data_IF_493315413581
#
_entry.id   IF_493315413581
#
_cell.length_a   1.000
_cell.length_b   1.000
_cell.length_c   1.000
_cell.angle_alpha   90.00
_cell.angle_beta   90.00
_cell.angle_gamma   90.00
#
_symmetry.space_group_name_H-M   'P 1'
#
loop_
_entity.id
_entity.type
_entity.pdbx_description
1 polymer ?
#
# COMPACT_ATOMS: atom_id res chain seq x y z
N UNK A 1 6.57 13.41 18.45
CA UNK A 1 5.54 12.79 19.79
C UNK A 1 4.12 13.58 19.16
N UNK A 2 3.14 12.96 18.42
CA UNK A 2 2.25 13.28 18.00
C UNK A 2 0.99 12.44 18.64
N UNK A 3 0.72 12.69 19.20
CA UNK A 3 -0.41 12.20 20.16
C UNK A 3 -1.80 12.09 19.32
N UNK A 4 -2.17 11.04 18.72
CA UNK A 4 -3.33 10.74 18.38
C UNK A 4 -4.61 10.75 19.13
N UNK A 5 -4.76 12.00 20.11
CA UNK A 5 -5.72 11.62 20.95
C UNK A 5 -7.42 11.38 20.75
N UNK A 6 -7.36 10.04 21.41
CA UNK A 6 -9.02 9.39 21.42
C UNK A 6 -10.34 10.57 21.54
N UNK A 7 -10.76 10.81 20.58
CA UNK A 7 -12.07 11.85 21.11
C UNK A 7 -13.20 11.50 21.85
N UNK A 8 -12.71 11.17 23.41
CA UNK A 8 -14.36 10.46 24.41
C UNK A 8 -15.10 11.73 24.23
N UNK A 9 -16.45 11.30 23.20
CA UNK A 9 -17.79 12.47 23.34
C UNK A 9 -18.88 11.61 24.44
N UNK A 10 -18.56 12.31 25.93
CA UNK A 10 -19.16 12.09 26.70
C UNK A 10 -19.96 13.19 27.29
N UNK A 11 -20.71 14.27 27.60
CA UNK A 11 -21.98 14.66 28.09
C UNK A 11 -23.10 15.37 27.42
N UNK A 12 -24.01 14.54 27.35
CA UNK A 12 -25.59 15.20 27.27
C UNK A 12 -26.37 15.05 28.43
N UNK A 13 -26.70 16.44 29.08
CA UNK A 13 -27.79 16.70 29.81
C UNK A 13 -28.99 16.31 29.26
N UNK A 14 -29.91 15.71 30.33
CA UNK A 14 -31.46 15.74 30.41
C UNK A 14 -32.64 15.98 29.03
N UNK A 15 -32.74 14.50 29.29
CA UNK A 15 -34.55 14.86 29.27
C UNK A 15 -34.77 12.82 29.02
N UNK A 16 -36.07 12.68 29.76
CA UNK A 16 -36.34 10.95 29.78
C UNK A 16 -36.99 10.81 28.39
N UNK A 17 -36.36 9.66 27.13
CA UNK A 17 -37.78 8.82 27.01
C UNK A 17 -36.87 6.92 27.04
N UNK A 18 -37.86 6.52 27.24
CA UNK A 18 -37.31 4.31 26.74
C UNK A 18 -36.82 4.43 25.65
N UNK A 19 -35.96 4.22 25.51
CA UNK A 19 -35.24 2.83 24.35
C UNK A 19 -34.04 2.37 24.92
N UNK A 20 -34.14 1.26 25.53
CA UNK A 20 -32.59 0.50 25.84
C UNK A 20 -32.43 -0.44 24.55
N UNK A 21 -31.52 0.36 23.10
CA UNK A 21 -30.46 0.16 22.32
C UNK A 21 -29.25 -0.75 22.49
N UNK A 22 -29.25 -1.57 23.02
CA UNK A 22 -27.56 -2.20 23.36
C UNK A 22 -26.68 -2.38 21.80
N UNK A 23 -26.47 -0.76 21.86
CA UNK A 23 -25.48 -0.42 20.71
C UNK A 23 -23.98 -1.40 21.64
N UNK A 24 -23.86 -2.53 20.98
CA UNK A 24 -22.48 -2.74 21.33
C UNK A 24 -21.72 -1.96 20.24
N UNK A 25 -20.76 -0.64 20.40
CA UNK A 25 -20.12 -0.20 19.80
C UNK A 25 -18.88 -0.98 19.50
N UNK A 26 -18.53 -2.14 18.77
CA UNK A 26 -17.30 -2.15 18.49
C UNK A 26 -16.72 -1.12 17.87
N UNK A 27 -15.91 -0.56 18.86
CA UNK A 27 -14.17 0.01 18.10
C UNK A 27 -13.78 -1.02 17.24
N UNK A 28 -13.84 -0.57 16.21
CA UNK A 28 -12.93 -1.28 14.76
C UNK A 28 -11.71 -0.38 14.93
N UNK A 29 -10.83 -0.63 15.69
CA UNK A 29 -9.63 0.17 15.24
C UNK A 29 -8.58 -0.18 14.25
N UNK A 30 -8.62 0.56 13.80
CA UNK A 30 -7.49 0.38 12.77
C UNK A 30 -6.21 -0.69 13.20
N UNK A 31 -5.79 -1.82 13.05
CA UNK A 31 -4.49 -2.91 13.63
C UNK A 31 -3.28 -1.81 13.40
N UNK A 32 -2.88 -1.90 14.33
CA UNK A 32 -1.68 -1.24 13.92
C UNK A 32 -0.42 -2.22 14.21
N UNK A 33 0.71 -2.01 13.44
CA UNK A 33 1.72 -2.88 13.26
C UNK A 33 3.24 -1.95 13.58
N UNK A 34 4.02 -2.68 14.16
CA UNK A 34 5.15 -2.29 15.04
C UNK A 34 6.53 -3.06 14.89
N UNK A 35 7.55 -3.01 14.50
CA UNK A 35 8.76 -3.72 14.57
C UNK A 35 9.53 -4.11 15.95
N UNK A 36 9.66 -5.17 16.22
CA UNK A 36 10.09 -5.00 17.58
C UNK A 36 11.26 -6.12 18.01
N UNK A 37 12.45 -5.46 17.02
CA UNK A 37 13.38 -6.31 16.88
C UNK A 37 13.45 -7.52 15.67
N UNK A 38 13.32 -9.09 15.90
CA UNK A 38 12.95 -9.93 14.73
C UNK A 38 11.49 -10.55 14.85
N UNK A 39 10.52 -9.67 15.58
CA UNK A 39 9.21 -9.76 15.79
C UNK A 39 8.05 -8.57 15.40
N UNK A 40 6.96 -8.78 14.89
CA UNK A 40 5.86 -7.78 14.86
C UNK A 40 5.23 -7.71 15.82
N UNK A 41 4.78 -7.16 16.33
CA UNK A 41 3.46 -6.38 17.03
C UNK A 41 2.06 -6.36 16.54
N UNK A 42 1.29 -6.63 16.86
CA UNK A 42 0.00 -6.77 15.85
C UNK A 42 -0.93 -6.16 16.92
N UNK A 43 -1.42 -5.16 17.28
CA UNK A 43 -2.10 -4.34 17.59
C UNK A 43 -1.44 -3.96 18.90
N UNK A 44 -2.66 -4.23 20.11
CA UNK A 44 -2.05 -3.97 21.34
C UNK A 44 -1.26 -5.07 21.76
N UNK A 45 -1.17 -6.44 21.65
CA UNK A 45 -0.87 -7.43 22.72
C UNK A 45 -0.71 -8.82 21.72
N UNK A 46 -0.43 -8.62 20.25
CA UNK A 46 -0.28 -10.30 19.56
C UNK A 46 1.16 -9.89 19.40
N UNK A 47 1.80 -10.62 19.32
CA UNK A 47 3.58 -10.58 18.73
C UNK A 47 3.72 -11.95 17.55
N UNK A 48 4.39 -11.65 16.21
CA UNK A 48 4.75 -12.62 15.47
C UNK A 48 5.76 -12.64 15.57
N UNK A 49 6.56 -13.58 15.46
CA UNK A 49 7.86 -13.86 15.15
C UNK A 49 8.15 -14.25 13.76
N UNK A 50 9.35 -13.08 13.08
CA UNK A 50 9.76 -13.37 11.87
C UNK A 50 10.87 -13.99 11.94
N UNK A 51 11.18 -14.94 10.39
CA UNK A 51 12.19 -15.35 10.29
C UNK A 51 13.31 -14.26 9.14
N UNK A 52 13.32 -13.35 9.75
CA UNK A 52 14.19 -12.20 8.72
C UNK A 52 13.82 -11.43 9.87
N UNK A 53 14.78 -9.75 9.60
CA UNK A 53 14.41 -8.66 10.45
C UNK A 53 14.05 -7.63 9.37
N UNK A 54 13.18 -6.79 10.09
CA UNK A 54 12.30 -6.27 9.52
C UNK A 54 12.44 -4.39 10.02
N UNK A 55 12.85 -3.63 8.94
CA UNK A 55 13.41 -1.96 9.32
C UNK A 55 12.04 -1.32 9.49
N UNK A 56 10.61 -1.70 9.03
CA UNK A 56 9.98 -0.99 9.53
C UNK A 56 8.36 -2.02 8.80
N UNK A 57 7.69 -1.72 9.39
CA UNK A 57 5.89 -2.25 9.16
C UNK A 57 5.13 -1.67 8.51
N UNK A 58 4.61 -1.45 7.05
CA UNK A 58 3.46 -0.45 6.55
C UNK A 58 2.62 -1.24 5.92
N UNK A 59 1.24 -1.56 6.59
CA UNK A 59 0.43 -2.21 5.85
C UNK A 59 0.15 -1.28 3.97
N UNK A 60 0.22 -2.74 3.42
CA UNK A 60 -0.96 -2.57 1.89
C UNK A 60 -1.56 -1.70 1.96
N UNK A 61 -2.22 -0.83 0.53
CA UNK A 61 -3.60 -0.16 0.86
C UNK A 61 -4.88 -1.45 1.09
N UNK A 62 -4.62 -2.51 0.41
CA UNK A 62 -6.12 -3.27 0.40
C UNK A 62 -5.94 -4.29 1.58
N UNK A 63 -4.52 -3.82 2.45
CA UNK A 63 -4.51 -5.20 3.62
C UNK A 63 -4.43 -6.09 3.71
N UNK A 64 -3.86 -6.35 2.64
CA UNK A 64 -3.32 -8.30 2.27
C UNK A 64 -1.73 -7.93 2.78
N UNK A 65 -1.23 -7.41 3.21
CA UNK A 65 0.25 -7.68 3.23
C UNK A 65 0.70 -6.17 4.52
N UNK A 66 1.86 -6.97 5.33
CA UNK A 66 2.35 -5.74 6.00
C UNK A 66 4.10 -5.76 4.94
N UNK A 67 4.54 -4.42 4.47
CA UNK A 67 5.75 -4.12 4.13
C UNK A 67 6.77 -4.21 5.05
N UNK A 68 7.88 -4.78 4.74
CA UNK A 68 8.58 -4.99 5.89
C UNK A 68 10.35 -4.46 5.83
N UNK A 69 10.74 -4.18 4.64
CA UNK A 69 11.67 -3.30 4.16
C UNK A 69 11.60 -3.34 2.73
N UNK A 70 12.25 -2.06 2.18
CA UNK A 70 12.05 -1.79 0.90
C UNK A 70 11.89 -2.99 -0.33
N UNK A 71 11.96 -4.59 -0.28
CA UNK A 71 11.97 -5.76 -1.04
C UNK A 71 11.18 -6.50 -0.05
N UNK A 72 10.91 -6.55 0.68
CA UNK A 72 10.04 -7.87 1.71
C UNK A 72 8.63 -7.26 2.14
N UNK A 73 8.14 -8.33 2.36
CA UNK A 73 6.56 -8.30 2.90
C UNK A 73 6.25 -9.73 3.50
N UNK A 74 5.29 -9.34 4.55
CA UNK A 74 4.70 -10.89 5.15
C UNK A 74 3.01 -10.58 4.96
N UNK A 75 2.96 -12.00 4.28
CA UNK A 75 0.90 -12.07 4.03
C UNK A 75 0.30 -11.95 5.25
N UNK A 76 -0.98 -11.16 5.42
CA UNK A 76 -1.70 -10.74 6.56
C UNK A 76 -2.01 -11.69 7.25
N UNK A 77 -2.45 -13.06 6.25
CA UNK A 77 -3.41 -14.47 6.55
C UNK A 77 -2.05 -14.98 7.94
N UNK A 78 -0.71 -15.13 7.71
CA UNK A 78 0.37 -15.56 8.46
C UNK A 78 0.54 -15.01 9.52
N UNK A 79 0.47 -13.34 9.91
CA UNK A 79 0.15 -12.87 11.16
C UNK A 79 -1.30 -13.01 11.78
N UNK A 80 -2.19 -13.00 11.40
CA UNK A 80 -3.98 -13.66 11.55
C UNK A 80 -3.70 -14.87 12.54
N UNK A 81 -2.83 -16.08 11.91
CA UNK A 81 -2.29 -17.37 12.36
C UNK A 81 -1.10 -17.57 13.24
N UNK A 82 -0.21 -16.58 13.56
CA UNK A 82 0.99 -16.68 14.10
C UNK A 82 0.60 -17.85 15.57
N UNK A 83 2.09 -18.40 16.12
CA UNK A 83 2.11 -18.44 17.09
C UNK A 83 3.27 -18.92 18.07
N UNK A 84 3.33 -18.88 18.97
CA UNK A 84 4.61 -18.49 19.92
C UNK A 84 5.26 -19.62 19.49
N UNK A 85 6.49 -19.74 19.34
CA UNK A 85 7.85 -20.80 18.72
C UNK A 85 7.57 -21.17 17.46
N UNK A 86 6.32 -20.35 16.06
CA UNK A 86 6.82 -20.50 14.82
C UNK A 86 7.53 -19.04 14.75
N UNK A 87 8.06 -18.84 13.46
CA UNK A 87 8.44 -17.97 12.57
C UNK A 87 7.51 -18.11 11.32
N UNK A 88 7.13 -16.62 11.45
CA UNK A 88 6.15 -16.17 10.17
C UNK A 88 7.15 -15.98 8.92
N UNK A 89 7.08 -16.35 7.86
CA UNK A 89 8.23 -15.98 6.83
C UNK A 89 7.78 -15.13 5.90
N UNK A 90 9.20 -14.40 5.94
CA UNK A 90 9.40 -13.22 5.11
C UNK A 90 9.60 -13.05 3.76
N UNK A 91 8.49 -12.47 3.10
CA UNK A 91 8.81 -12.48 1.79
C UNK A 91 9.57 -11.78 0.78
N UNK A 92 10.17 -11.64 -0.62
CA UNK A 92 10.31 -10.70 -0.69
C UNK A 92 9.94 -10.65 -2.76
N UNK A 93 9.58 -9.15 -3.24
CA UNK A 93 9.58 -9.31 -4.50
C UNK A 93 10.87 -9.46 -5.37
N UNK A 94 10.69 -9.99 -6.77
CA UNK A 94 12.26 -10.20 -7.14
C UNK A 94 13.28 -9.57 -7.27
N UNK A 95 14.24 -9.42 -7.33
CA UNK A 95 15.70 -8.82 -7.45
C UNK A 95 15.66 -7.77 -9.09
N UNK A 96 16.15 -6.07 -9.00
CA UNK A 96 16.15 -5.89 -10.39
C UNK A 96 15.29 -5.29 -10.15
N UNK A 97 14.14 -4.87 -9.50
CA UNK A 97 13.32 -3.72 -9.47
C UNK A 97 13.39 -2.81 -8.08
N UNK A 98 12.98 -1.58 -8.49
CA UNK A 98 12.99 -0.47 -6.78
C UNK A 98 12.40 -0.86 -5.85
N UNK A 99 12.06 0.08 -5.01
CA UNK A 99 11.92 0.17 -3.73
C UNK A 99 10.26 -0.44 -3.74
N UNK A 100 9.57 -1.74 -3.08
CA UNK A 100 8.38 -2.47 -2.70
C UNK A 100 7.26 -0.65 -2.16
N UNK A 101 6.34 -0.34 -2.69
CA UNK A 101 5.78 0.91 -3.03
C UNK A 101 4.27 0.49 -2.29
N UNK A 102 3.66 -0.87 -2.69
CA UNK A 102 2.48 -0.82 -2.37
C UNK A 102 2.52 -2.76 -2.92
N UNK A 103 1.63 -3.30 -2.67
CA UNK A 103 1.18 -4.84 -2.82
C UNK A 103 -0.07 -5.10 -2.83
N UNK A 104 -0.79 -6.14 -3.76
CA UNK A 104 -2.00 -6.76 -3.40
C UNK A 104 -1.40 -8.03 -3.46
N UNK A 105 -1.17 -8.93 -2.30
CA UNK A 105 -1.53 -10.31 -2.45
C UNK A 105 -2.42 -10.69 -2.97
N UNK A 106 -3.49 -10.72 -2.84
CA UNK A 106 -5.08 -11.48 -3.23
C UNK A 106 -4.80 -11.58 -4.54
N UNK A 107 -4.62 -10.78 -5.17
CA UNK A 107 -4.43 -10.64 -6.80
C UNK A 107 -3.10 -10.48 -7.75
N UNK A 108 -2.13 -11.26 -6.79
CA UNK A 108 -0.53 -10.93 -7.06
C UNK A 108 -0.04 -10.20 -8.04
N UNK A 109 -0.27 -8.92 -7.26
CA UNK A 109 0.54 -7.78 -8.35
C UNK A 109 1.11 -6.48 -7.31
N UNK A 110 1.82 -6.23 -7.62
CA UNK A 110 2.41 -5.31 -6.59
C UNK A 110 3.37 -4.20 -7.47
N UNK A 111 3.66 -2.87 -6.53
CA UNK A 111 4.32 -1.76 -7.82
C UNK A 111 5.45 -1.44 -6.79
N UNK A 112 6.61 -0.98 -7.51
CA UNK A 112 7.77 -0.32 -6.90
C UNK A 112 8.38 0.73 -7.75
N UNK A 113 9.02 1.46 -6.97
CA UNK A 113 9.81 2.94 -7.76
C UNK A 113 11.28 2.51 -7.58
N UNK A 114 11.13 2.97 -9.08
CA UNK A 114 12.68 2.90 -9.37
C UNK A 114 13.37 4.14 -9.32
N UNK A 115 14.25 4.77 -8.81
CA UNK A 115 14.79 6.15 -8.60
C UNK A 115 15.58 6.50 -9.65
N UNK A 116 15.59 7.50 -10.08
CA UNK A 116 15.94 8.14 -11.50
C UNK A 116 16.79 9.28 -11.39
N UNK A 117 16.72 9.95 -10.49
CA UNK A 117 16.94 11.49 -10.29
C UNK A 117 16.88 11.89 -8.75
N UNK A 118 18.08 13.30 -8.44
CA UNK A 118 18.01 13.48 -7.04
C UNK A 118 17.56 14.89 -7.09
N UNK A 119 17.26 15.62 -7.77
CA UNK A 119 17.34 17.06 -7.95
C UNK A 119 16.27 17.38 -9.45
N UNK A 120 14.80 17.10 -9.12
CA UNK A 120 13.91 16.59 -7.96
C UNK A 120 14.33 15.14 -8.00
N UNK A 121 13.67 15.04 -6.73
CA UNK A 121 13.53 13.06 -6.69
C UNK A 121 12.47 12.58 -7.66
N UNK A 122 13.09 11.78 -8.39
CA UNK A 122 11.92 11.94 -9.56
C UNK A 122 12.22 9.72 -9.54
N UNK A 123 10.88 8.92 -9.77
CA UNK A 123 10.43 7.85 -9.66
C UNK A 123 10.08 7.72 -11.28
N UNK A 124 10.70 6.23 -11.46
CA UNK A 124 9.58 5.22 -12.74
C UNK A 124 8.69 4.35 -11.25
N UNK A 125 7.46 4.05 -12.38
CA UNK A 125 7.03 2.85 -11.64
C UNK A 125 7.19 1.54 -12.34
N UNK A 126 7.30 0.13 -11.67
CA UNK A 126 7.49 -0.97 -11.97
C UNK A 126 5.89 -1.84 -11.51
N UNK A 127 4.96 -2.26 -12.42
CA UNK A 127 3.88 -2.76 -12.00
C UNK A 127 4.08 -4.10 -12.16
N UNK A 128 4.00 -5.44 -11.78
CA UNK A 128 4.44 -6.43 -11.84
C UNK A 128 3.25 -7.71 -10.67
N UNK A 129 3.36 -8.66 -11.67
CA UNK A 129 2.97 -10.13 -10.72
C UNK A 129 3.98 -10.32 -9.54
N UNK A 130 3.41 -10.79 -8.36
CA UNK A 130 4.14 -11.74 -8.02
C UNK A 130 5.05 -12.88 -8.27
N UNK A 131 6.36 -12.49 -7.26
CA UNK A 131 7.21 -13.41 -8.04
C UNK A 131 8.12 -13.28 -9.76
N UNK A 132 7.55 -12.07 -10.25
CA UNK A 132 8.51 -11.80 -11.41
C UNK A 132 9.20 -10.10 -11.50
N UNK A 133 9.78 -9.78 -12.07
CA UNK A 133 10.14 -8.70 -12.27
C UNK A 133 9.96 -7.55 -13.59
N UNK A 134 8.54 -8.27 -14.48
CA UNK A 134 8.04 -8.06 -15.57
C UNK A 134 7.32 -6.61 -15.54
N UNK A 135 6.83 -5.90 -16.24
CA UNK A 135 6.48 -4.52 -16.43
C UNK A 135 4.80 -4.95 -16.86
N UNK A 136 3.79 -4.88 -15.83
CA UNK A 136 2.67 -5.25 -16.64
C UNK A 136 2.22 -4.32 -17.66
N UNK A 137 2.86 -2.75 -17.64
CA UNK A 137 2.66 -1.70 -18.08
C UNK A 137 3.86 -0.81 -18.65
N UNK A 138 3.45 -0.58 -19.64
CA UNK A 138 3.90 0.45 -20.55
C UNK A 138 3.57 2.34 -20.93
N UNK A 139 3.12 2.56 -19.93
CA UNK A 139 2.78 3.93 -20.08
C UNK A 139 3.68 5.07 -19.31
N UNK A 140 3.30 6.14 -20.00
CA UNK A 140 4.65 7.18 -19.11
C UNK A 140 4.32 7.33 -18.12
N UNK A 141 5.70 7.32 -17.33
CA UNK A 141 5.61 7.37 -15.56
C UNK A 141 6.09 5.73 -15.43
N UNK A 142 6.12 4.86 -16.24
CA UNK A 142 6.57 3.27 -16.01
C UNK A 142 8.02 3.22 -16.43
N UNK A 143 8.55 2.31 -15.79
CA UNK A 143 10.15 1.55 -15.97
C UNK A 143 9.63 0.86 -17.43
N UNK A 144 9.93 0.54 -18.47
CA UNK A 144 9.98 -0.05 -19.85
C UNK A 144 11.45 -0.53 -20.19
N UNK A 145 11.46 -1.58 -20.11
CA UNK A 145 12.51 -2.47 -20.44
C UNK A 145 13.21 -2.43 -21.93
N UNK A 146 14.47 -2.18 -21.99
CA UNK A 146 15.03 -1.52 -23.40
C UNK A 146 14.73 -0.25 -23.82
N UNK A 147 14.27 0.77 -23.24
CA UNK A 147 14.28 2.05 -23.23
C UNK A 147 15.33 2.41 -22.55
N UNK A 148 16.13 3.87 -23.05
CA UNK A 148 17.12 4.19 -23.00
C UNK A 148 16.82 5.29 -21.43
N UNK A 149 17.65 4.89 -21.11
CA UNK A 149 17.56 6.06 -19.48
C UNK A 149 16.81 7.59 -19.62
N UNK A 150 17.48 7.93 -20.20
CA UNK A 150 17.52 9.35 -21.11
C UNK A 150 16.22 9.59 -21.33
N UNK A 151 15.47 8.46 -21.88
CA UNK A 151 14.21 8.43 -22.61
C UNK A 151 12.91 8.32 -21.13
N UNK A 152 13.23 7.41 -21.09
CA UNK A 152 12.53 7.29 -19.33
C UNK A 152 12.71 8.52 -18.59
N UNK A 153 13.46 8.93 -18.10
CA UNK A 153 13.55 10.33 -17.78
C UNK A 153 12.39 11.63 -17.57
N UNK A 154 12.00 11.52 -18.85
CA UNK A 154 11.22 12.47 -19.80
C UNK A 154 9.74 12.44 -18.94
N UNK A 155 9.60 11.27 -19.08
CA UNK A 155 8.22 10.01 -18.51
C UNK A 155 8.63 10.02 -16.85
N UNK A 156 9.80 10.33 -15.97
CA UNK A 156 9.56 10.12 -14.24
C UNK A 156 8.37 10.97 -13.44
N UNK A 157 8.18 11.17 -12.52
CA UNK A 157 7.37 11.96 -11.77
C UNK A 157 8.04 11.49 -10.07
N UNK A 158 7.38 12.74 -9.74
CA UNK A 158 7.51 13.34 -8.07
C UNK A 158 7.20 12.44 -7.10
N UNK A 159 8.00 11.87 -6.31
CA UNK A 159 7.47 10.55 -4.83
C UNK A 159 8.07 11.21 -3.99
N UNK A 160 7.63 10.63 -2.62
CA UNK A 160 8.88 10.32 -1.98
C UNK A 160 9.39 8.85 -1.46
N UNK A 161 9.08 7.69 -2.75
CA UNK A 161 9.49 6.96 -2.78
C UNK A 161 9.61 5.60 -1.69
N UNK A 162 8.51 5.61 -0.43
CA UNK A 162 8.74 5.16 0.23
C UNK A 162 7.82 3.78 -0.01
N UNK A 163 7.47 3.28 1.06
CA UNK A 163 6.54 1.94 1.13
C UNK A 163 5.28 2.74 1.52
N UNK A 164 4.11 2.53 1.04
CA UNK A 164 2.94 3.27 1.14
C UNK A 164 2.91 4.78 0.23
N UNK A 165 3.80 4.80 -0.77
CA UNK A 165 3.67 6.04 -1.74
C UNK A 165 2.97 5.57 -2.87
N UNK A 166 2.82 4.54 -3.22
CA UNK A 166 1.79 3.67 -4.53
C UNK A 166 0.80 3.31 -3.36
N UNK A 167 -0.58 3.09 -4.25
CA UNK A 167 -1.51 2.25 -4.50
C UNK A 167 -2.03 1.45 -4.94
N UNK A 168 -2.56 0.09 -4.90
CA UNK A 168 -3.15 -0.74 -5.58
C UNK A 168 -4.73 -1.08 -5.35
N UNK A 169 -5.69 -0.82 -6.61
CA UNK A 169 -7.19 -0.86 -5.78
C UNK A 169 -7.41 -2.50 -5.14
N UNK A 170 -8.43 -2.49 -5.08
CA UNK A 170 -8.75 -3.40 -4.42
C UNK A 170 -8.92 -4.70 -4.69
N UNK A 171 -9.37 -4.64 -5.94
CA UNK A 171 -9.50 -5.59 -7.70
C UNK A 171 -8.53 -5.42 -8.51
N UNK A 172 -7.54 -5.44 -7.91
CA UNK A 172 -6.11 -5.23 -8.42
C UNK A 172 -5.58 -5.00 -9.73
N UNK A 173 -6.83 -3.99 -10.62
CA UNK A 173 -6.75 -3.48 -11.83
C UNK A 173 -6.07 -2.48 -11.79
N UNK A 174 -6.20 -1.26 -10.84
CA UNK A 174 -5.85 0.04 -10.97
C UNK A 174 -4.71 0.29 -10.16
N UNK A 175 -4.04 1.17 -10.11
CA UNK A 175 -2.62 1.56 -9.78
C UNK A 175 -2.67 3.39 -9.85
N UNK A 176 -2.49 3.68 -8.43
CA UNK A 176 -1.44 4.85 -8.46
C UNK A 176 -0.04 5.39 -8.05
N UNK A 177 0.84 5.48 -8.87
CA UNK A 177 2.08 5.23 -8.22
C UNK A 177 2.38 6.31 -7.44
N UNK A 178 1.65 7.55 -7.17
CA UNK A 178 2.12 8.59 -6.21
C UNK A 178 0.60 8.72 -5.14
N UNK A 179 -0.11 8.10 -4.70
CA UNK A 179 -1.36 7.38 -4.04
C UNK A 179 -2.35 8.61 -4.19
N UNK A 180 -1.83 9.44 -5.01
CA UNK A 180 -3.17 10.73 -5.45
C UNK A 180 -4.18 9.89 -6.26
N UNK A 181 -5.09 9.78 -6.09
CA UNK A 181 -6.66 9.35 -7.02
C UNK A 181 -6.94 10.45 -7.98
N UNK A 182 -6.09 10.26 -8.66
CA UNK A 182 -6.64 11.63 -9.92
C UNK A 182 -6.91 10.94 -11.01
N UNK A 183 -7.85 11.26 -11.53
CA UNK A 183 -8.32 10.34 -13.07
C UNK A 183 -8.74 11.48 -13.74
N UNK A 184 -8.15 12.83 -13.81
CA UNK A 184 -8.66 14.06 -14.46
C UNK A 184 -7.70 13.81 -15.55
N UNK A 185 -7.79 14.54 -17.07
CA UNK A 185 -7.27 14.73 -18.08
C UNK A 185 -5.82 15.31 -17.85
N UNK A 186 -5.99 15.87 -16.83
CA UNK A 186 -4.88 16.58 -16.58
C UNK A 186 -4.06 16.34 -15.53
N UNK A 187 -4.34 14.94 -14.68
CA UNK A 187 -3.14 14.09 -14.01
C UNK A 187 -2.24 13.96 -14.62
N UNK A 188 -0.96 13.84 -13.93
CA UNK A 188 0.31 13.37 -14.11
C UNK A 188 0.95 12.79 -12.77
N UNK A 189 1.53 11.42 -12.55
CA UNK A 189 0.92 10.24 -13.55
C UNK A 189 -0.34 9.60 -14.21
N UNK A 190 -1.17 10.43 -12.85
CA UNK A 190 -2.80 9.65 -12.45
C UNK A 190 -2.89 8.51 -12.28
N UNK A 191 -4.35 7.72 -12.27
CA UNK A 191 -4.15 6.21 -12.32
C UNK A 191 -4.40 5.38 -13.58
N UNK A 192 -4.00 4.30 -13.54
CA UNK A 192 -3.57 3.31 -14.70
C UNK A 192 -4.54 2.18 -14.54
N UNK A 193 -5.12 2.36 -15.81
CA UNK A 193 -5.54 0.55 -15.88
C UNK A 193 -4.48 -0.55 -16.38
N UNK A 194 -4.34 -1.10 -15.32
CA UNK A 194 -3.63 -2.37 -15.80
C UNK A 194 -3.86 -3.37 -16.89
N UNK A 195 -4.94 -3.65 -16.77
CA UNK A 195 -5.44 -4.44 -17.65
C UNK A 195 -5.42 -3.99 -19.40
N UNK A 196 -5.75 -2.38 -19.36
CA UNK A 196 -5.66 -1.85 -20.62
C UNK A 196 -4.74 -1.44 -20.82
N UNK A 197 -3.33 -1.26 -20.08
CA UNK A 197 -1.96 -0.45 -20.28
C UNK A 197 -2.17 0.75 -21.23
N UNK A 198 -3.06 1.69 -20.06
CA UNK A 198 -3.36 2.89 -20.59
C UNK A 198 -3.65 3.81 -18.99
N UNK A 199 -3.68 5.07 -19.30
CA UNK A 199 -3.90 5.85 -18.04
C UNK A 199 -5.40 5.57 -17.94
N UNK A 200 -6.04 5.98 -16.98
CA UNK A 200 -7.57 6.10 -16.84
C UNK A 200 -8.28 7.05 -16.27
N UNK A 201 -9.36 7.81 -17.40
CA UNK A 201 -9.53 9.05 -17.40
C UNK A 201 -11.05 8.65 -17.28
N UNK A 202 -11.40 9.67 -16.07
CA UNK A 202 -12.85 9.57 -15.51
C UNK A 202 -13.50 10.45 -14.72
N UNK A 203 -14.57 10.27 -14.80
CA UNK A 203 -15.65 11.55 -13.27
C UNK A 203 -14.54 10.72 -11.77
N UNK A 204 -14.62 12.14 -11.04
CA UNK A 204 -14.33 11.74 -9.56
C UNK A 204 -14.75 10.70 -9.04
N UNK A 205 -16.09 11.16 -8.74
CA UNK A 205 -16.91 10.08 -8.87
C UNK A 205 -16.41 8.89 -8.65
N UNK A 206 -16.44 8.04 -10.08
CA UNK A 206 -16.23 6.98 -10.79
C UNK A 206 -14.46 6.79 -10.14
N UNK A 207 -13.71 7.04 -10.04
CA UNK A 207 -12.41 7.35 -9.63
C UNK A 207 -12.00 6.79 -8.63
N UNK A 208 -12.63 7.48 -7.50
CA UNK A 208 -12.64 7.09 -6.14
C UNK A 208 -13.45 5.94 -5.51
N UNK A 209 -13.90 6.08 -6.39
CA UNK A 209 -14.64 4.35 -6.28
C UNK A 209 -14.37 3.25 -6.34
N UNK A 210 -12.91 3.30 -7.29
CA UNK A 210 -11.87 2.50 -8.03
C UNK A 210 -10.50 2.21 -6.10
N UNK A 211 -10.71 2.94 -5.39
CA UNK A 211 -9.74 2.53 -4.55
C UNK A 211 -11.05 2.45 -2.86
N UNK A 212 -12.13 2.30 -2.78
CA UNK A 212 -12.72 1.76 -1.76
C UNK A 212 -12.46 0.44 -1.36
N UNK A 213 -12.38 0.09 0.08
CA UNK A 213 -12.61 -0.84 0.39
C UNK A 213 -13.88 -1.35 0.95
N UNK A 214 -14.42 -2.48 -0.12
CA UNK A 214 -15.46 -2.98 0.27
C UNK A 214 -15.46 -3.88 1.90
#
# INVERSE_FOLDING_TARGET
MVFAGCVRIDELWRDLFLVTLLFVAGSVCAESYEVVGKSLRVGDSKVCSLDRESRYAIESFDKSAVMLSETTYVDKRQLDHCRAGEMVRVLSIPVGVGVLSDINVSKGVYVALDFVSVRPFLYLATVARVGTSKNLVSVKGAYVVGRKISELRKGAFGSDGKAGASIISPDGRYVTPTREVDCSSTSYPGVWDIKNNRRFVTTDDVCAALFKNK
#
